data_IF_858887724768
#
_entry.id   IF_858887724768
#
_cell.length_a   1.000
_cell.length_b   1.000
_cell.length_c   1.000
_cell.angle_alpha   90.00
_cell.angle_beta   90.00
_cell.angle_gamma   90.00
#
_symmetry.space_group_name_H-M   'P 1'
#
loop_
_entity.id
_entity.type
_entity.pdbx_description
1 polymer ?
#
# COMPACT_ATOMS: atom_id res chain seq x y z
N UNK A 1 -30.62 4.76 -0.49
CA UNK A 1 -30.12 5.58 -1.21
C UNK A 1 -28.49 6.43 -0.98
N UNK A 2 -27.62 5.89 -1.24
CA UNK A 2 -26.21 6.34 -0.69
C UNK A 2 -26.14 7.34 -1.57
N UNK A 3 -25.84 8.35 -1.67
CA UNK A 3 -25.14 9.40 -2.66
C UNK A 3 -23.78 9.92 -2.79
N UNK A 4 -23.08 9.63 -3.60
CA UNK A 4 -22.19 9.50 -3.38
C UNK A 4 -21.43 10.30 -4.15
N UNK A 5 -20.86 11.33 -3.12
CA UNK A 5 -19.68 12.82 -3.27
C UNK A 5 -18.22 12.12 -3.85
N UNK A 6 -17.25 12.57 -4.58
CA UNK A 6 -16.67 12.09 -5.39
C UNK A 6 -15.64 12.67 -4.27
N UNK A 7 -14.27 11.57 -4.01
CA UNK A 7 -13.35 11.39 -3.71
C UNK A 7 -12.26 12.72 -3.67
N UNK A 8 -11.76 13.62 -3.61
CA UNK A 8 -10.50 14.43 -4.24
C UNK A 8 -9.52 13.65 -4.24
N UNK A 9 -9.62 13.03 -5.89
CA UNK A 9 -8.31 12.95 -6.08
C UNK A 9 -7.26 14.56 -6.52
N UNK A 10 -6.51 14.38 -5.78
CA UNK A 10 -5.67 15.70 -6.07
C UNK A 10 -5.13 15.61 -7.81
N UNK A 11 -6.19 16.53 -8.72
CA UNK A 11 -5.98 16.63 -9.75
C UNK A 11 -5.01 17.73 -10.17
N UNK A 12 -3.90 17.42 -10.58
CA UNK A 12 -2.65 18.59 -11.09
C UNK A 12 -2.94 19.08 -12.50
N UNK A 13 -3.74 20.60 -12.18
CA UNK A 13 -4.14 21.16 -13.49
C UNK A 13 -3.03 22.11 -13.98
N UNK A 14 -1.85 21.80 -14.82
CA UNK A 14 -0.80 22.66 -15.43
C UNK A 14 -1.17 22.66 -16.62
N UNK A 15 -1.76 23.54 -17.31
CA UNK A 15 -1.33 23.29 -19.16
C UNK A 15 -0.29 23.80 -19.51
N UNK A 16 0.53 23.21 -20.46
CA UNK A 16 1.91 23.30 -20.53
C UNK A 16 1.62 22.44 -22.02
N UNK A 17 1.80 22.68 -22.63
CA UNK A 17 1.82 22.32 -24.51
C UNK A 17 3.00 21.70 -25.01
N UNK A 18 3.22 20.32 -24.55
CA UNK A 18 3.93 19.15 -24.76
C UNK A 18 3.32 18.30 -25.27
N UNK A 19 4.30 18.07 -26.97
CA UNK A 19 4.54 17.15 -27.88
C UNK A 19 3.88 15.76 -27.51
N UNK A 20 2.40 15.51 -28.16
CA UNK A 20 2.22 13.84 -27.20
C UNK A 20 2.65 13.34 -27.98
N UNK A 21 3.67 12.75 -27.23
CA UNK A 21 4.34 11.61 -27.53
C UNK A 21 3.05 9.74 -27.44
N UNK A 22 2.61 10.17 -28.82
CA UNK A 22 1.61 8.81 -29.04
C UNK A 22 2.37 7.69 -28.48
N UNK A 23 2.37 6.93 -27.35
CA UNK A 23 2.95 5.31 -27.34
C UNK A 23 1.86 4.57 -28.21
N UNK A 24 2.11 3.85 -28.54
CA UNK A 24 1.40 2.72 -30.06
C UNK A 24 1.38 2.00 -28.99
N UNK A 25 0.08 1.96 -28.57
CA UNK A 25 -0.92 0.89 -27.84
C UNK A 25 -0.65 -0.48 -29.12
N UNK A 26 0.02 -1.32 -28.55
CA UNK A 26 -0.07 -2.78 -29.71
C UNK A 26 -1.51 -3.04 -29.03
N UNK A 27 -2.42 -3.26 -29.38
CA UNK A 27 -3.69 -4.23 -29.13
C UNK A 27 -2.98 -5.58 -28.64
N UNK A 28 -2.58 -5.36 -27.66
CA UNK A 28 -2.24 -6.89 -26.70
C UNK A 28 -3.88 -7.75 -26.55
N UNK A 29 -3.63 -8.80 -27.08
CA UNK A 29 -4.47 -10.04 -27.30
C UNK A 29 -5.07 -10.12 -25.68
N UNK A 30 -6.65 -9.41 -25.84
CA UNK A 30 -7.47 -9.46 -24.41
C UNK A 30 -7.77 -11.08 -24.19
N UNK A 31 -7.64 -10.96 -22.89
CA UNK A 31 -8.08 -12.22 -22.16
C UNK A 31 -9.67 -12.75 -22.30
N UNK A 32 -9.65 -13.90 -23.17
CA UNK A 32 -10.73 -14.20 -23.51
C UNK A 32 -11.59 -15.16 -21.74
N UNK A 33 -12.27 -14.45 -21.37
CA UNK A 33 -13.19 -14.91 -20.28
C UNK A 33 -14.27 -16.05 -20.58
N UNK A 34 -14.68 -16.97 -19.77
CA UNK A 34 -15.63 -17.50 -19.40
C UNK A 34 -16.71 -17.57 -18.70
N UNK A 35 -16.27 -17.13 -17.27
CA UNK A 35 -16.60 -16.70 -16.27
C UNK A 35 -16.24 -15.61 -15.34
N UNK A 36 -17.16 -15.28 -14.82
CA UNK A 36 -16.78 -13.94 -13.65
C UNK A 36 -17.76 -13.87 -12.44
N UNK A 37 -17.37 -13.41 -11.43
CA UNK A 37 -17.84 -13.71 -10.03
C UNK A 37 -17.45 -12.13 -9.79
N UNK A 38 -18.33 -11.24 -8.91
CA UNK A 38 -18.27 -10.05 -8.34
C UNK A 38 -17.46 -10.37 -7.11
N UNK A 39 -17.02 -9.55 -6.55
CA UNK A 39 -16.14 -9.53 -5.14
C UNK A 39 -16.13 -8.07 -4.67
N UNK A 40 -17.36 -8.27 -3.66
CA UNK A 40 -18.01 -7.07 -3.02
C UNK A 40 -16.73 -6.42 -1.58
N UNK A 41 -16.33 -7.17 -1.46
CA UNK A 41 -15.15 -7.27 -0.48
C UNK A 41 -14.09 -5.40 -0.33
N UNK A 42 -13.87 -4.83 0.72
CA UNK A 42 -12.88 -3.76 0.36
C UNK A 42 -13.64 -2.69 0.31
N UNK A 43 -12.67 -1.45 0.46
CA UNK A 43 -13.11 -0.16 0.52
C UNK A 43 -13.28 0.69 -0.34
N UNK A 44 -12.30 0.23 -1.52
CA UNK A 44 -12.50 0.65 -3.17
C UNK A 44 -13.98 0.95 -3.93
N UNK A 45 -13.92 1.74 -4.55
CA UNK A 45 -15.14 1.71 -5.50
C UNK A 45 -14.87 1.85 -7.03
N UNK A 46 -14.07 0.63 -6.57
CA UNK A 46 -13.82 -0.73 -8.07
C UNK A 46 -14.50 -1.28 -8.17
N UNK A 47 -14.79 -1.53 -9.37
CA UNK A 47 -15.71 -3.42 -9.49
C UNK A 47 -14.40 -4.01 -9.65
N UNK A 48 -14.65 -4.83 -8.97
CA UNK A 48 -13.58 -6.22 -9.10
C UNK A 48 -14.62 -7.49 -8.81
N UNK A 49 -13.84 -8.52 -9.75
CA UNK A 49 -14.62 -9.66 -10.25
C UNK A 49 -13.32 -11.07 -10.26
N UNK A 50 -13.77 -11.97 -9.36
CA UNK A 50 -12.72 -13.11 -10.06
C UNK A 50 -13.43 -13.67 -11.70
N UNK A 51 -12.46 -14.09 -12.35
CA UNK A 51 -12.72 -14.44 -13.32
C UNK A 51 -11.65 -15.39 -13.79
N UNK A 52 -12.30 -16.22 -14.65
CA UNK A 52 -11.82 -18.15 -15.05
C UNK A 52 -11.44 -17.58 -16.90
N UNK A 53 -10.79 -17.78 -17.27
CA UNK A 53 -10.22 -17.87 -18.44
C UNK A 53 -10.18 -18.47 -19.25
N UNK A 54 -10.50 -18.55 -20.82
CA UNK A 54 -11.04 -19.92 -21.88
C UNK A 54 -9.35 -20.53 -21.56
N UNK A 55 -7.97 -19.91 -21.26
CA UNK A 55 -7.07 -20.73 -20.92
C UNK A 55 -6.82 -21.84 -19.84
N UNK A 56 -7.88 -21.46 -18.72
CA UNK A 56 -8.38 -22.50 -17.22
C UNK A 56 -8.02 -21.67 -16.35
N UNK A 57 -6.94 -20.34 -16.92
CA UNK A 57 -6.21 -19.82 -15.77
C UNK A 57 -7.74 -18.82 -14.90
N UNK A 58 -7.19 -18.78 -13.45
CA UNK A 58 -7.96 -17.54 -12.70
C UNK A 58 -7.48 -15.89 -12.56
N UNK A 59 -8.24 -15.20 -12.58
CA UNK A 59 -7.95 -13.99 -12.63
C UNK A 59 -8.93 -13.42 -11.50
N UNK A 60 -8.22 -11.87 -11.17
CA UNK A 60 -8.67 -10.79 -10.96
C UNK A 60 -8.56 -9.85 -11.80
N UNK A 61 -9.96 -9.65 -11.81
CA UNK A 61 -10.31 -8.08 -13.00
C UNK A 61 -10.84 -6.86 -11.97
N UNK A 62 -10.14 -5.89 -12.42
CA UNK A 62 -10.57 -4.78 -11.46
C UNK A 62 -10.55 -3.82 -12.66
N UNK A 63 -11.87 -2.82 -12.21
CA UNK A 63 -11.88 -2.04 -13.33
C UNK A 63 -12.40 -0.67 -12.27
N UNK A 64 -11.90 0.21 -12.79
CA UNK A 64 -11.55 1.55 -11.98
C UNK A 64 -12.61 2.52 -13.23
N UNK A 65 -13.89 3.05 -12.56
CA UNK A 65 -14.66 4.06 -13.81
C UNK A 65 -14.12 5.48 -13.17
N UNK A 66 -13.78 6.39 -14.02
CA UNK A 66 -13.62 8.05 -14.28
C UNK A 66 -12.58 8.09 -15.08
N UNK A 67 -12.17 9.60 -14.68
CA UNK A 67 -11.48 10.06 -15.43
C UNK A 67 -10.07 9.21 -15.32
N UNK A 68 -9.39 8.78 -16.85
CA UNK A 68 -8.30 8.14 -17.04
C UNK A 68 -7.29 8.85 -16.57
N UNK A 69 -6.64 7.94 -15.09
CA UNK A 69 -5.87 8.42 -14.77
C UNK A 69 -4.09 8.32 -15.60
N UNK A 70 -3.36 9.52 -16.25
CA UNK A 70 -2.29 8.93 -16.93
C UNK A 70 -0.73 8.10 -16.24
N UNK A 71 -0.93 8.51 -15.04
CA UNK A 71 -0.29 7.53 -14.36
C UNK A 71 -0.35 6.27 -14.28
N UNK A 72 -1.79 5.85 -14.19
CA UNK A 72 -2.10 4.41 -14.15
C UNK A 72 -1.51 3.23 -14.67
N UNK A 73 -0.71 3.49 -16.02
CA UNK A 73 0.11 2.27 -16.71
C UNK A 73 1.19 2.86 -16.43
N UNK A 74 1.91 3.65 -16.08
CA UNK A 74 3.44 3.97 -15.50
C UNK A 74 3.19 2.97 -14.19
N UNK A 75 2.09 3.00 -13.56
CA UNK A 75 1.98 2.01 -12.27
C UNK A 75 2.15 0.79 -12.21
N UNK A 76 1.10 0.26 -13.30
CA UNK A 76 0.96 -1.06 -13.63
C UNK A 76 2.37 -1.43 -14.57
N UNK A 77 2.95 -0.65 -14.96
CA UNK A 77 4.56 -1.40 -15.86
C UNK A 77 5.63 -1.41 -14.48
N UNK A 78 5.39 -0.39 -13.44
CA UNK A 78 6.21 -0.75 -12.05
C UNK A 78 5.65 -1.48 -11.20
N UNK A 79 5.05 -1.99 -11.06
CA UNK A 79 4.53 -3.14 -10.35
C UNK A 79 5.07 -4.56 -11.00
N UNK A 80 4.86 -4.53 -12.65
CA UNK A 80 5.50 -5.30 -13.39
C UNK A 80 7.12 -5.68 -12.91
N UNK A 81 7.68 -4.46 -12.98
CA UNK A 81 9.20 -4.47 -13.33
C UNK A 81 8.99 -5.18 -11.71
N UNK A 82 8.55 -4.91 -10.73
CA UNK A 82 8.38 -5.20 -9.12
C UNK A 82 8.58 -7.05 -9.46
N UNK A 83 7.78 -7.54 -9.69
CA UNK A 83 7.49 -9.05 -10.12
C UNK A 83 8.60 -9.82 -10.34
N UNK A 84 9.74 -9.14 -11.79
CA UNK A 84 10.60 -9.41 -12.44
C UNK A 84 11.65 -9.34 -11.25
N UNK A 85 11.76 -8.04 -10.59
CA UNK A 85 12.74 -8.14 -10.09
C UNK A 85 12.76 -9.33 -8.54
N UNK A 86 12.11 -9.53 -8.15
CA UNK A 86 11.60 -10.62 -7.41
C UNK A 86 11.83 -12.05 -7.94
N UNK A 87 11.07 -12.07 -8.49
CA UNK A 87 11.69 -13.68 -9.47
C UNK A 87 13.16 -13.47 -9.84
N UNK A 88 13.98 -12.66 -10.37
CA UNK A 88 15.29 -12.31 -10.90
C UNK A 88 16.08 -12.80 -9.24
N UNK A 89 16.05 -12.13 -8.25
CA UNK A 89 16.33 -11.79 -7.00
C UNK A 89 15.97 -13.24 -6.39
N UNK A 90 15.42 -13.71 -6.29
CA UNK A 90 15.10 -14.77 -5.43
C UNK A 90 15.18 -16.41 -6.37
N UNK A 91 15.60 -15.91 -7.76
CA UNK A 91 15.56 -17.15 -8.50
C UNK A 91 14.51 -17.94 -8.81
N UNK A 92 12.94 -17.09 -8.53
CA UNK A 92 11.97 -18.24 -8.53
C UNK A 92 11.22 -17.93 -10.11
N UNK A 93 10.14 -19.14 -10.37
CA UNK A 93 9.16 -18.91 -11.53
C UNK A 93 8.20 -17.64 -11.32
N UNK A 94 7.85 -16.75 -12.13
CA UNK A 94 7.00 -15.75 -12.04
C UNK A 94 5.59 -15.71 -11.27
N UNK A 95 5.28 -17.05 -11.53
CA UNK A 95 3.91 -17.53 -10.78
C UNK A 95 4.25 -18.02 -9.26
N UNK A 96 5.13 -18.23 -8.95
CA UNK A 96 5.56 -17.81 -7.59
C UNK A 96 5.62 -16.69 -7.18
N UNK A 97 6.05 -15.96 -7.43
CA UNK A 97 6.68 -14.13 -6.97
C UNK A 97 5.76 -13.74 -5.69
N UNK A 98 5.91 -13.59 -4.51
CA UNK A 98 5.32 -13.41 -3.28
C UNK A 98 3.94 -11.81 -3.74
N UNK A 99 3.56 -11.74 -4.43
CA UNK A 99 2.74 -10.15 -5.00
C UNK A 99 2.30 -10.61 -6.31
N UNK A 100 0.67 -10.06 -5.81
CA UNK A 100 -0.78 -9.57 -7.17
C UNK A 100 0.73 -9.33 -8.57
N UNK A 101 0.46 -10.03 -9.63
CA UNK A 101 1.31 -10.37 -10.61
C UNK A 101 0.23 -9.23 -11.60
N UNK A 102 0.67 -8.28 -12.36
CA UNK A 102 0.05 -7.58 -13.29
C UNK A 102 0.15 -8.09 -14.46
N UNK A 103 -0.87 -8.46 -15.20
CA UNK A 103 -0.96 -9.17 -16.91
C UNK A 103 -1.54 -8.22 -17.70
N UNK A 104 -2.21 -7.48 -17.80
CA UNK A 104 -2.58 -6.78 -18.92
C UNK A 104 -3.53 -5.35 -18.22
N UNK A 105 -3.25 -4.53 -19.00
CA UNK A 105 -4.54 -3.31 -18.12
C UNK A 105 -4.77 -2.38 -19.48
N UNK A 106 -6.07 -1.65 -19.93
CA UNK A 106 -6.27 -0.94 -20.65
C UNK A 106 -7.74 0.17 -20.50
N UNK A 107 -8.25 0.44 -21.17
CA UNK A 107 -9.19 1.60 -21.07
C UNK A 107 -10.46 0.46 -20.63
N UNK A 108 -11.29 1.60 -20.58
CA UNK A 108 -12.54 0.43 -20.45
C UNK A 108 -13.40 -0.24 -21.38
N UNK A 109 -13.50 0.52 -22.50
CA UNK A 109 -13.95 0.39 -23.56
C UNK A 109 -13.68 -0.65 -24.15
N UNK A 110 -12.29 -1.37 -24.19
CA UNK A 110 -11.42 -2.90 -24.28
C UNK A 110 -12.60 -3.75 -24.09
N UNK A 111 -13.32 -3.55 -22.56
CA UNK A 111 -14.21 -4.71 -21.82
C UNK A 111 -15.28 -4.70 -21.56
N UNK A 112 -15.76 -3.55 -22.20
CA UNK A 112 -17.39 -3.19 -22.09
C UNK A 112 -18.05 -4.42 -22.84
N UNK A 113 -17.78 -4.92 -23.71
CA UNK A 113 -18.36 -6.90 -24.24
C UNK A 113 -18.32 -7.34 -22.67
N UNK A 114 -17.88 -7.48 -22.29
CA UNK A 114 -17.62 -8.36 -21.11
C UNK A 114 -18.25 -8.44 -19.95
N UNK A 115 -17.97 -6.64 -19.71
CA UNK A 115 -18.81 -6.20 -18.20
C UNK A 115 -19.95 -5.60 -18.58
N UNK A 116 -21.20 -6.20 -18.37
CA UNK A 116 -22.52 -5.50 -18.97
C UNK A 116 -22.54 -4.55 -17.53
N UNK A 117 -22.54 -5.07 -16.58
CA UNK A 117 -22.66 -4.13 -15.53
C UNK A 117 -22.47 -3.10 -15.15
N UNK A 118 -21.13 -2.55 -15.92
CA UNK A 118 -20.61 -1.46 -15.41
C UNK A 118 -20.54 -1.02 -16.98
N UNK A 119 -21.78 -0.87 -18.55
CA UNK A 119 -21.60 -0.39 -19.19
C UNK A 119 -22.30 1.22 -19.21
N UNK A 120 -22.82 1.43 -18.01
CA UNK A 120 -23.17 2.83 -17.93
C UNK A 120 -21.82 3.96 -17.41
N UNK A 121 -20.89 3.14 -17.55
CA UNK A 121 -19.45 4.05 -17.43
C UNK A 121 -18.48 4.24 -18.76
N UNK A 122 -18.64 5.28 -19.59
CA UNK A 122 -18.19 5.89 -20.49
C UNK A 122 -16.52 5.91 -20.34
N UNK A 123 -16.24 6.31 -18.99
CA UNK A 123 -14.40 6.21 -18.77
C UNK A 123 -14.03 5.33 -17.58
N UNK A 124 -12.59 4.86 -17.75
CA UNK A 124 -12.28 4.50 -16.87
C UNK A 124 -11.25 3.49 -17.84
N UNK A 125 -10.68 2.94 -16.63
CA UNK A 125 -8.98 1.81 -16.80
C UNK A 125 -9.75 0.48 -16.00
N UNK A 126 -9.27 -0.37 -16.92
CA UNK A 126 -9.45 -2.24 -16.30
C UNK A 126 -7.72 -2.22 -16.30
N UNK A 127 -7.84 -3.44 -14.80
CA UNK A 127 -6.34 -4.19 -14.62
C UNK A 127 -6.67 -5.15 -14.34
N UNK A 128 -5.78 -6.57 -14.83
CA UNK A 128 -5.71 -7.48 -14.78
C UNK A 128 -4.60 -8.51 -14.22
N UNK A 129 -4.96 -9.39 -13.24
CA UNK A 129 -3.84 -9.84 -12.37
C UNK A 129 -4.03 -11.22 -11.94
N UNK A 130 -2.79 -12.27 -12.19
CA UNK A 130 -3.01 -13.65 -11.92
C UNK A 130 -3.47 -13.68 -10.53
N UNK A 131 -4.52 -14.70 -10.34
CA UNK A 131 -5.09 -14.80 -9.07
C UNK A 131 -4.00 -15.12 -7.74
N UNK A 132 -4.70 -14.87 -6.60
CA UNK A 132 -3.69 -15.06 -5.61
C UNK A 132 -4.62 -16.04 -4.72
N UNK A 133 -4.08 -17.57 -4.93
CA UNK A 133 -5.10 -18.52 -4.06
C UNK A 133 -4.14 -18.20 -2.67
N UNK A 134 -5.24 -18.52 -1.79
CA UNK A 134 -4.57 -17.85 -0.05
C UNK A 134 -5.80 -17.09 0.78
N UNK A 135 -5.56 -17.64 1.86
CA UNK A 135 -6.31 -17.13 3.04
C UNK A 135 -6.20 -15.10 3.36
N UNK A 136 -6.80 -14.54 4.20
CA UNK A 136 -6.43 -13.65 4.86
C UNK A 136 -5.34 -13.58 5.75
N UNK A 137 -4.17 -12.83 5.95
CA UNK A 137 -2.78 -13.54 6.66
C UNK A 137 -3.20 -12.85 7.80
N UNK A 138 -3.96 -12.15 8.48
CA UNK A 138 -4.32 -11.46 9.73
C UNK A 138 -4.65 -12.20 10.53
N UNK A 139 -5.68 -12.99 10.07
CA UNK A 139 -6.05 -14.36 11.23
C UNK A 139 -5.00 -15.29 11.49
N UNK A 140 -4.43 -16.10 10.19
CA UNK A 140 -3.42 -16.51 10.49
C UNK A 140 -2.13 -16.33 11.31
N UNK A 141 -1.51 -15.17 10.85
CA UNK A 141 -0.27 -14.36 11.93
C UNK A 141 -1.13 -14.50 13.36
N UNK A 142 -2.10 -13.75 13.71
CA UNK A 142 -2.76 -13.58 15.19
C UNK A 142 -2.51 -15.27 15.68
N UNK A 143 -2.68 -16.16 15.06
CA UNK A 143 -2.31 -17.76 15.76
C UNK A 143 -1.16 -18.25 15.86
N UNK A 144 0.02 -17.51 14.82
CA UNK A 144 1.37 -18.46 14.32
C UNK A 144 1.91 -18.21 15.96
N UNK A 145 3.19 -18.94 16.31
CA UNK A 145 4.22 -18.55 17.22
C UNK A 145 4.81 -17.70 16.71
N UNK A 146 5.51 -16.97 18.06
CA UNK A 146 6.10 -15.44 17.98
C UNK A 146 7.28 -15.71 16.44
N UNK A 147 8.23 -16.82 16.94
CA UNK A 147 9.27 -16.94 15.97
C UNK A 147 8.17 -17.20 14.35
N UNK A 148 7.35 -17.81 14.09
CA UNK A 148 6.99 -17.44 13.11
C UNK A 148 6.39 -16.29 12.51
N UNK A 149 5.40 -15.61 13.41
CA UNK A 149 5.22 -14.22 12.81
C UNK A 149 6.16 -13.52 12.97
N UNK A 150 7.55 -13.40 13.57
CA UNK A 150 8.64 -12.68 13.08
C UNK A 150 9.39 -13.20 11.61
N UNK A 151 10.04 -14.64 11.38
CA UNK A 151 10.07 -15.19 10.08
C UNK A 151 9.12 -14.73 8.75
N UNK A 152 7.59 -14.87 8.76
CA UNK A 152 6.85 -13.92 8.06
C UNK A 152 7.11 -13.01 7.67
N UNK A 153 7.30 -11.52 8.94
CA UNK A 153 7.43 -10.28 8.72
C UNK A 153 8.97 -10.35 7.94
N UNK A 154 9.73 -10.77 8.55
CA UNK A 154 10.99 -10.71 7.48
C UNK A 154 10.94 -10.97 5.97
N UNK A 155 10.20 -11.82 5.64
CA UNK A 155 9.82 -12.10 4.47
C UNK A 155 8.68 -11.04 3.78
N UNK A 156 7.89 -10.12 4.38
CA UNK A 156 7.53 -9.42 4.29
C UNK A 156 8.23 -7.91 3.71
N UNK A 157 9.30 -8.13 4.79
CA UNK A 157 10.28 -6.73 4.57
C UNK A 157 10.97 -6.69 3.34
N UNK A 158 11.44 -8.30 3.36
CA UNK A 158 12.48 -8.14 1.81
C UNK A 158 11.76 -7.85 0.42
N UNK A 159 10.22 -8.22 0.34
CA UNK A 159 9.57 -8.21 -0.34
C UNK A 159 9.22 -6.29 -1.13
N UNK A 160 8.95 -6.04 -0.06
CA UNK A 160 8.97 -4.53 0.40
C UNK A 160 10.17 -3.99 -0.28
N UNK A 161 11.23 -4.50 0.67
CA UNK A 161 12.66 -3.57 -0.13
C UNK A 161 12.83 -3.91 -1.56
N UNK A 162 12.64 -5.33 -2.26
CA UNK A 162 12.65 -5.69 -4.27
C UNK A 162 11.49 -4.25 -4.67
N UNK A 163 10.26 -4.24 -3.43
CA UNK A 163 9.63 -2.74 -4.37
C UNK A 163 9.77 -1.87 -4.38
N UNK A 164 10.88 -1.45 -3.86
CA UNK A 164 11.27 0.13 -3.35
C UNK A 164 12.56 -0.46 -4.68
N UNK A 165 13.17 -0.67 -5.09
CA UNK A 165 14.38 -1.28 -5.88
C UNK A 165 13.59 -0.46 -7.52
N UNK A 166 12.42 -0.23 -7.75
CA UNK A 166 11.94 0.83 -8.79
C UNK A 166 11.92 1.86 -9.03
N UNK A 167 12.88 2.82 -9.58
CA UNK A 167 12.64 4.30 -9.06
C UNK A 167 12.05 4.91 -9.57
N UNK A 168 11.72 6.27 -9.15
CA UNK A 168 10.61 6.53 -9.74
C UNK A 168 11.23 7.42 -10.98
N UNK A 169 10.32 7.84 -12.17
CA UNK A 169 10.28 8.28 -13.06
C UNK A 169 11.01 9.77 -13.17
N UNK A 170 11.52 10.47 -14.00
CA UNK A 170 12.17 12.03 -13.89
C UNK A 170 11.43 12.80 -14.12
N UNK A 171 10.28 12.57 -14.72
CA UNK A 171 8.92 13.67 -14.38
C UNK A 171 8.41 13.77 -13.12
N UNK A 172 7.96 13.22 -11.86
CA UNK A 172 7.88 12.60 -10.92
C UNK A 172 7.78 13.90 -10.36
N UNK A 173 6.96 14.67 -9.39
CA UNK A 173 6.88 15.87 -8.73
C UNK A 173 8.11 15.60 -7.53
N UNK A 174 8.39 16.14 -7.15
CA UNK A 174 9.57 16.54 -6.05
C UNK A 174 8.60 16.30 -5.00
N UNK A 175 9.27 14.98 -4.01
CA UNK A 175 8.74 14.47 -2.85
C UNK A 175 8.60 15.76 -1.93
N UNK A 176 9.33 16.38 -1.49
CA UNK A 176 9.30 17.15 -0.68
C UNK A 176 8.28 18.22 -0.40
N UNK A 177 7.99 18.61 -1.44
CA UNK A 177 6.82 19.80 -2.54
C UNK A 177 5.63 19.37 -2.11
N UNK A 178 5.77 18.21 -2.81
CA UNK A 178 4.31 17.40 -2.68
C UNK A 178 4.06 16.85 -0.88
N UNK A 179 4.75 16.43 -0.77
CA UNK A 179 4.62 16.12 1.14
C UNK A 179 4.12 17.24 2.03
N UNK A 180 4.81 18.29 1.48
CA UNK A 180 4.35 19.39 2.54
C UNK A 180 3.17 19.96 2.12
N UNK A 181 2.69 19.97 0.64
CA UNK A 181 0.96 20.33 0.72
C UNK A 181 0.10 19.24 1.32
N UNK A 182 0.58 17.98 1.41
CA UNK A 182 -0.36 17.31 1.48
C UNK A 182 -0.51 17.29 3.30
N UNK A 183 0.60 17.52 4.19
CA UNK A 183 0.82 18.09 5.57
C UNK A 183 -0.30 19.32 5.56
N UNK A 184 0.13 20.55 5.14
CA UNK A 184 -0.73 21.60 5.39
C UNK A 184 -1.74 21.06 4.91
N UNK A 185 -2.54 20.17 4.09
CA UNK A 185 -3.89 19.63 4.09
C UNK A 185 -4.36 19.40 4.90
N UNK A 186 -3.62 18.16 5.77
CA UNK A 186 -4.25 17.31 6.79
C UNK A 186 -3.93 18.34 8.07
N UNK A 187 -2.84 19.24 8.12
CA UNK A 187 -3.25 20.03 9.40
C UNK A 187 -4.92 20.67 9.30
N UNK A 188 -4.92 21.04 8.12
CA UNK A 188 -6.40 22.33 7.91
C UNK A 188 -7.27 20.81 8.28
N UNK A 189 -7.88 19.82 7.81
CA UNK A 189 -8.14 19.01 7.94
C UNK A 189 -8.95 18.59 9.68
N UNK A 190 -7.29 18.20 10.20
CA UNK A 190 -6.93 18.26 11.38
C UNK A 190 -7.55 18.90 12.35
N UNK A 191 -7.78 20.76 12.14
CA UNK A 191 -8.05 21.71 12.99
C UNK A 191 -9.78 21.85 12.78
N UNK A 192 -10.20 21.86 11.51
CA UNK A 192 -11.36 21.76 10.68
C UNK A 192 -12.21 20.07 11.55
N UNK A 193 -11.77 19.56 12.13
CA UNK A 193 -12.38 18.15 12.57
C UNK A 193 -13.49 18.31 13.83
N UNK A 194 -14.76 18.22 14.23
CA UNK A 194 -15.59 18.41 15.09
C UNK A 194 -15.25 17.28 16.08
N UNK A 195 -14.40 16.09 15.61
CA UNK A 195 -14.37 14.95 16.32
C UNK A 195 -12.84 15.31 16.77
N UNK A 196 -12.70 15.53 18.70
CA UNK A 196 -11.34 15.66 19.39
C UNK A 196 -10.92 14.52 19.44
N UNK A 197 -9.78 14.44 18.88
CA UNK A 197 -8.41 13.70 19.17
C UNK A 197 -7.05 14.20 19.93
N UNK A 198 -7.28 13.34 21.33
CA UNK A 198 -6.79 14.02 22.41
C UNK A 198 -5.22 13.82 22.13
N UNK A 199 -4.72 13.47 21.26
CA UNK A 199 -3.29 13.23 21.22
C UNK A 199 -2.52 14.15 19.75
N UNK A 200 -3.68 14.31 19.21
CA UNK A 200 -3.44 15.13 18.14
C UNK A 200 -2.28 15.96 17.88
N UNK A 201 -2.28 17.09 19.28
CA UNK A 201 -1.45 18.46 19.44
C UNK A 201 -0.08 18.27 19.23
N UNK A 202 0.23 16.41 20.09
CA UNK A 202 1.71 16.39 20.22
C UNK A 202 1.89 15.87 18.85
N UNK A 203 1.18 14.98 17.99
CA UNK A 203 1.63 14.84 16.32
C UNK A 203 1.85 16.05 15.96
N UNK A 204 1.10 16.98 16.12
CA UNK A 204 1.46 18.38 15.15
C UNK A 204 2.83 18.77 15.63
N UNK A 205 2.95 19.14 17.11
CA UNK A 205 4.28 19.88 17.44
C UNK A 205 5.07 18.77 17.37
N UNK A 206 5.09 17.37 17.16
CA UNK A 206 6.50 16.36 16.48
C UNK A 206 6.23 16.67 14.82
N UNK A 207 5.41 17.12 14.08
CA UNK A 207 5.70 17.34 12.77
C UNK A 207 6.60 18.58 12.60
N UNK A 208 6.16 19.84 13.12
CA UNK A 208 6.89 20.76 13.09
C UNK A 208 8.28 20.77 13.36
N UNK A 209 8.22 20.19 14.35
CA UNK A 209 10.14 20.13 14.75
C UNK A 209 10.86 18.93 13.81
N UNK A 210 10.06 18.15 13.28
CA UNK A 210 10.94 16.91 12.42
C UNK A 210 10.81 17.47 10.98
N UNK A 211 9.84 18.17 10.47
CA UNK A 211 9.20 18.25 9.09
C UNK A 211 11.00 18.44 8.24
N UNK A 212 12.02 18.80 8.72
CA UNK A 212 13.04 19.17 7.87
C UNK A 212 13.83 18.11 7.56
N UNK A 213 13.29 16.71 8.08
CA UNK A 213 13.77 15.45 7.42
C UNK A 213 13.75 14.87 6.26
N UNK A 214 12.35 15.78 6.21
CA UNK A 214 11.80 15.04 4.67
C UNK A 214 12.37 15.90 3.26
N UNK A 215 13.29 16.65 3.98
CA UNK A 215 14.26 17.05 2.44
C UNK A 215 15.10 16.44 1.91
N UNK A 216 15.22 16.24 0.52
CA UNK A 216 16.45 15.60 -0.11
C UNK A 216 15.93 13.68 -0.31
N UNK A 217 14.75 13.34 0.16
CA UNK A 217 14.60 11.79 0.59
C UNK A 217 14.32 11.13 -1.12
N UNK A 218 15.01 9.90 -0.78
CA UNK A 218 14.65 9.58 -2.47
C UNK A 218 13.41 9.04 -3.08
N UNK A 219 13.02 8.75 -4.22
CA UNK A 219 11.78 8.59 -4.59
C UNK A 219 11.63 7.00 -5.45
N UNK A 220 10.82 6.40 -4.83
CA UNK A 220 10.43 5.07 -5.65
C UNK A 220 9.35 4.59 -6.00
N UNK A 221 9.28 3.40 -6.57
CA UNK A 221 7.88 2.86 -6.47
C UNK A 221 7.59 2.14 -5.16
N UNK A 222 5.83 2.52 -4.81
CA UNK A 222 5.28 2.43 -3.41
C UNK A 222 4.40 1.65 -3.66
N UNK A 223 3.79 0.26 -2.63
CA UNK A 223 2.81 -0.09 -2.22
C UNK A 223 1.88 0.78 -2.36
N UNK A 224 1.75 1.89 -1.49
CA UNK A 224 1.23 2.68 -0.60
C UNK A 224 0.18 2.18 0.29
N UNK A 225 -0.06 1.45 0.54
CA UNK A 225 -1.02 0.57 1.94
C UNK A 225 -0.21 -1.20 2.45
N UNK A 226 0.97 -0.84 3.01
CA UNK A 226 1.73 -2.24 3.24
C UNK A 226 1.17 -2.11 4.51
N UNK A 227 0.46 -2.85 4.87
CA UNK A 227 0.59 -3.62 5.76
C UNK A 227 -0.71 -5.44 6.15
N UNK A 228 -1.02 -5.66 7.50
CA UNK A 228 -1.38 -6.66 7.53
C UNK A 228 -2.17 -7.53 6.69
N UNK A 229 -3.32 -6.18 6.69
CA UNK A 229 -4.89 -6.40 5.92
C UNK A 229 -4.53 -6.81 4.34
N UNK A 230 -3.60 -6.43 3.80
CA UNK A 230 -3.62 -6.62 2.20
C UNK A 230 -2.38 -7.99 1.82
N UNK A 231 -2.47 -8.30 2.85
CA UNK A 231 -1.49 -9.83 2.64
C UNK A 231 -2.36 -11.19 2.65
N UNK A 232 -1.82 -11.91 2.02
CA UNK A 232 -2.40 -13.34 2.29
C UNK A 232 -1.07 -14.30 2.63
N UNK A 233 -2.18 -15.48 3.12
CA UNK A 233 -0.66 -16.78 3.27
C UNK A 233 -2.01 -18.02 2.40
N UNK A 234 -0.99 -18.33 1.38
CA UNK A 234 -1.65 -19.52 0.50
C UNK A 234 -1.05 -20.77 1.43
N UNK A 235 -1.84 -22.28 0.60
CA UNK A 235 -1.49 -23.01 1.22
C UNK A 235 -0.24 -23.94 1.45
N UNK A 236 0.75 -23.52 1.15
CA UNK A 236 1.80 -23.75 1.82
C UNK A 236 2.78 -22.67 2.81
N UNK A 237 1.85 -22.09 3.62
CA UNK A 237 2.10 -20.88 4.61
C UNK A 237 2.94 -19.74 3.64
N UNK A 238 3.23 -19.64 2.27
CA UNK A 238 3.84 -18.51 2.05
C UNK A 238 2.96 -17.06 2.21
N UNK A 239 3.52 -15.87 2.17
CA UNK A 239 3.00 -14.97 1.77
C UNK A 239 2.93 -14.14 0.59
N UNK A 240 1.29 -13.73 0.28
CA UNK A 240 1.24 -12.79 -0.61
C UNK A 240 0.97 -11.65 -0.72
N UNK A 241 1.65 -10.26 -1.23
CA UNK A 241 1.40 -8.74 -1.13
C UNK A 241 0.13 -8.87 -2.32
N UNK A 242 -1.04 -8.27 -1.93
CA UNK A 242 -2.35 -7.88 -2.36
C UNK A 242 -2.18 -6.32 -2.97
N UNK A 243 -3.36 -6.04 -3.90
CA UNK A 243 -3.81 -4.93 -3.41
C UNK A 243 -3.22 -3.30 -3.70
N UNK A 244 -2.42 -3.42 -4.87
CA UNK A 244 -1.61 -2.22 -5.49
C UNK A 244 -2.20 -0.72 -6.12
N UNK A 245 -3.58 -0.80 -5.35
CA UNK A 245 -3.82 0.00 -5.92
C UNK A 245 -4.41 1.74 -5.23
N UNK A 246 -3.47 1.66 -4.23
CA UNK A 246 -2.81 3.23 -3.67
C UNK A 246 -1.15 3.24 -4.42
N UNK A 247 -1.08 2.33 -4.70
CA UNK A 247 0.40 2.97 -5.45
C UNK A 247 0.43 3.40 -6.29
N UNK A 248 2.04 4.55 -5.37
CA UNK A 248 2.45 5.86 -6.07
C UNK A 248 4.13 5.77 -6.14
N UNK A 249 4.76 6.55 -6.74
CA UNK A 249 6.11 7.34 -6.40
C UNK A 249 6.42 7.83 -5.33
N UNK A 250 7.01 7.42 -4.21
CA UNK A 250 7.63 8.50 -3.50
C UNK A 250 8.59 8.12 -2.44
N UNK A 251 8.95 8.97 -1.41
CA UNK A 251 9.99 7.99 -0.32
C UNK A 251 9.53 6.87 0.36
N UNK A 252 10.64 5.60 -0.39
CA UNK A 252 10.28 4.48 0.09
C UNK A 252 9.99 4.05 1.77
N UNK A 253 10.51 5.61 2.67
CA UNK A 253 10.43 5.32 4.40
C UNK A 253 8.91 5.71 4.64
N UNK A 254 7.89 6.25 4.01
CA UNK A 254 6.77 6.50 4.39
C UNK A 254 6.03 5.48 4.57
N UNK A 255 5.83 4.57 3.27
CA UNK A 255 5.44 3.26 3.14
C UNK A 255 5.39 2.85 4.79
N UNK A 256 5.91 2.28 5.77
CA UNK A 256 6.00 2.10 7.33
C UNK A 256 5.22 2.83 8.23
N UNK A 257 4.40 3.99 7.71
CA UNK A 257 3.43 4.61 8.77
C UNK A 257 2.19 3.60 8.85
N UNK A 258 2.21 2.53 7.19
CA UNK A 258 0.99 1.48 7.66
C UNK A 258 1.83 0.18 8.25
N UNK A 259 2.24 0.38 9.28
CA UNK A 259 2.86 -0.48 10.39
C UNK A 259 1.88 -0.65 11.43
N UNK A 260 1.67 0.76 11.92
CA UNK A 260 0.81 0.56 12.83
C UNK A 260 -0.41 -0.53 12.89
N UNK A 261 -0.94 -1.09 11.70
CA UNK A 261 -2.26 -2.36 11.93
C UNK A 261 -1.02 -3.49 12.30
N UNK A 262 -0.08 -3.58 11.86
CA UNK A 262 0.36 -4.72 12.03
C UNK A 262 1.12 -4.89 13.45
N UNK A 263 1.50 -3.85 13.67
CA UNK A 263 2.03 -3.34 15.15
C UNK A 263 1.06 -3.50 16.45
N UNK A 264 -0.16 -3.26 15.86
CA UNK A 264 -1.15 -3.42 17.01
C UNK A 264 -1.37 -5.81 16.92
N UNK A 265 -1.25 -5.74 15.72
CA UNK A 265 -1.53 -7.57 15.76
C UNK A 265 -0.97 -8.02 16.23
N UNK A 266 0.49 -7.61 15.94
CA UNK A 266 1.63 -8.71 16.62
C UNK A 266 3.47 -7.54 16.81
N UNK A 267 4.03 -7.16 17.39
CA UNK A 267 5.21 -6.77 17.39
C UNK A 267 6.05 -7.51 16.74
N UNK A 268 5.97 -9.20 16.79
CA UNK A 268 6.92 -9.71 16.06
C UNK A 268 7.09 -9.34 14.83
N UNK A 269 5.97 -9.64 14.03
CA UNK A 269 5.40 -9.22 12.65
C UNK A 269 6.07 -7.89 12.04
N UNK A 270 5.17 -7.09 12.75
CA UNK A 270 5.95 -5.93 12.26
C UNK A 270 7.62 -5.45 12.85
N UNK A 271 8.14 -6.14 13.52
CA UNK A 271 9.35 -6.04 13.78
C UNK A 271 10.31 -7.25 12.57
N UNK A 272 9.73 -7.92 12.24
CA UNK A 272 10.07 -8.67 11.34
C UNK A 272 9.96 -7.60 9.95
N UNK A 273 9.15 -6.80 9.55
CA UNK A 273 9.19 -6.14 8.46
C UNK A 273 9.91 -5.24 8.56
N UNK A 274 10.33 -4.54 9.49
CA UNK A 274 11.31 -3.58 9.55
C UNK A 274 13.03 -4.18 9.58
N UNK A 275 13.11 -5.37 9.93
CA UNK A 275 14.42 -6.20 10.09
C UNK A 275 14.76 -6.89 8.60
N UNK A 276 14.06 -7.32 8.10
CA UNK A 276 13.67 -7.87 6.94
C UNK A 276 13.83 -6.87 5.44
N UNK A 277 13.33 -5.59 5.98
CA UNK A 277 13.98 -4.59 4.79
C UNK A 277 15.20 -4.19 4.77
N UNK A 278 15.88 -3.75 5.86
CA UNK A 278 17.31 -3.30 6.35
C UNK A 278 18.05 -4.54 6.53
N UNK A 279 18.00 -5.41 6.59
CA UNK A 279 19.00 -6.93 6.75
C UNK A 279 19.03 -6.81 7.87
N UNK A 280 18.25 -6.52 9.29
CA UNK A 280 18.51 -6.48 10.51
C UNK A 280 20.20 -5.33 10.74
N UNK A 281 19.84 -3.91 9.86
CA UNK A 281 20.59 -3.11 10.31
C UNK A 281 20.24 -1.75 9.76
N UNK A 282 19.07 -1.54 10.72
CA UNK A 282 18.02 -0.37 10.67
C UNK A 282 18.60 0.61 11.35
N UNK A 283 18.71 1.76 9.81
CA UNK A 283 19.57 3.20 10.15
C UNK A 283 18.74 4.10 11.36
N UNK A 284 19.36 4.67 11.89
CA UNK A 284 18.73 5.21 13.50
C UNK A 284 18.07 6.49 12.73
N UNK A 285 18.32 7.16 11.83
CA UNK A 285 17.51 8.72 10.97
C UNK A 285 16.26 7.48 10.53
N UNK A 286 16.19 6.14 10.13
CA UNK A 286 14.84 5.69 10.06
C UNK A 286 13.61 5.86 11.12
N UNK A 287 14.04 5.80 12.62
CA UNK A 287 13.16 5.93 13.34
C UNK A 287 12.21 6.87 13.60
N UNK A 288 13.10 8.26 13.70
CA UNK A 288 12.46 9.66 12.94
C UNK A 288 11.61 10.08 12.25
N UNK A 289 12.02 9.00 11.28
CA UNK A 289 11.52 9.18 9.75
C UNK A 289 9.79 8.47 9.79
N UNK A 290 9.86 7.54 10.63
CA UNK A 290 8.71 6.69 10.89
C UNK A 290 7.82 7.10 11.48
N UNK A 291 8.45 7.81 12.77
CA UNK A 291 7.72 8.82 13.67
C UNK A 291 6.91 9.65 12.96
N UNK A 292 7.60 10.87 12.36
CA UNK A 292 7.29 11.79 11.72
C UNK A 292 5.98 11.07 10.66
N UNK A 293 6.02 10.11 9.78
CA UNK A 293 5.28 9.81 8.44
C UNK A 293 3.91 9.34 9.33
N UNK A 294 4.23 8.57 10.81
CA UNK A 294 3.06 8.07 11.59
C UNK A 294 2.33 8.63 11.95
N UNK A 295 3.34 10.41 12.39
CA UNK A 295 2.39 11.33 13.24
C UNK A 295 1.26 12.04 12.10
N UNK A 296 1.97 12.03 10.71
CA UNK A 296 1.42 12.67 9.38
C UNK A 296 -0.03 11.67 9.03
N UNK A 297 0.20 10.87 9.22
CA UNK A 297 -0.73 9.82 9.30
C UNK A 297 -1.95 10.10 9.98
N UNK A 298 -1.60 9.90 11.45
CA UNK A 298 -2.84 9.81 12.48
C UNK A 298 -3.48 11.43 12.70
N UNK A 299 -2.48 12.30 12.15
CA UNK A 299 -3.22 13.83 12.50
C UNK A 299 -4.56 13.74 10.92
N UNK A 300 -4.54 12.77 10.41
CA UNK A 300 -5.21 12.81 9.35
C UNK A 300 -6.56 11.78 9.46
N UNK A 301 -6.25 10.83 10.05
CA UNK A 301 -6.96 9.45 10.63
C UNK A 301 -8.55 9.98 11.15
N UNK A 302 -8.21 10.66 11.64
CA UNK A 302 -9.84 10.85 12.61
C UNK A 302 -10.94 11.29 11.56
N UNK A 303 -10.02 12.29 11.16
CA UNK A 303 -10.97 13.64 9.75
C UNK A 303 -11.53 12.17 8.77
N UNK A 304 -11.12 11.73 8.20
CA UNK A 304 -11.20 10.54 7.39
C UNK A 304 -11.89 9.96 7.49
N UNK A 305 -12.10 9.26 9.17
CA UNK A 305 -13.08 8.32 9.14
C UNK A 305 -14.51 8.86 9.47
N UNK A 306 -14.72 10.03 9.67
CA UNK A 306 -15.74 10.95 10.04
C UNK A 306 -16.86 10.28 8.84
N UNK A 307 -16.85 10.47 7.47
CA UNK A 307 -17.29 9.83 6.83
C UNK A 307 -17.77 8.12 6.56
N UNK A 308 -17.30 7.42 7.46
CA UNK A 308 -17.41 6.10 7.62
C UNK A 308 -18.54 6.13 8.83
N UNK A 309 -18.69 6.72 9.49
CA UNK A 309 -19.62 6.78 11.02
C UNK A 309 -18.61 6.51 12.07
N UNK A 310 -19.21 6.04 12.98
CA UNK A 310 -18.88 6.29 14.58
C UNK A 310 -17.65 5.02 14.87
N UNK A 311 -17.91 3.75 14.59
CA UNK A 311 -17.07 2.59 14.70
C UNK A 311 -16.00 2.47 14.35
N UNK A 312 -15.52 3.66 13.06
CA UNK A 312 -14.39 3.89 12.46
C UNK A 312 -13.97 5.14 13.31
N UNK A 313 -14.28 6.05 13.34
CA UNK A 313 -13.67 6.90 14.28
C UNK A 313 -13.04 6.60 15.46
N UNK A 314 -14.27 5.60 16.57
CA UNK A 314 -13.09 4.83 17.41
C UNK A 314 -11.98 4.14 17.21
N UNK A 315 -12.36 3.14 16.28
CA UNK A 315 -10.98 2.49 15.79
C UNK A 315 -9.88 3.56 15.46
N UNK A 316 -10.06 4.49 14.92
CA UNK A 316 -8.92 5.79 14.74
C UNK A 316 -8.51 6.45 15.51
N UNK A 317 -9.59 7.02 16.72
CA UNK A 317 -8.98 7.53 17.92
C UNK A 317 -8.10 6.75 18.86
N UNK A 318 -8.31 5.42 18.72
CA UNK A 318 -7.65 4.33 19.80
C UNK A 318 -6.33 3.94 19.32
N UNK A 319 -6.30 3.71 17.97
CA UNK A 319 -4.49 3.28 16.94
C UNK A 319 -3.84 4.90 16.96
N UNK A 320 -4.52 5.85 16.97
CA UNK A 320 -3.39 7.33 17.29
C UNK A 320 -3.21 7.58 18.87
N UNK A 321 -3.90 7.05 19.77
CA UNK A 321 -3.64 6.85 21.43
C UNK A 321 -2.47 5.87 21.60
N UNK A 322 -2.45 4.63 20.72
CA UNK A 322 -1.64 3.26 20.79
C UNK A 322 -0.16 4.01 20.01
N UNK A 323 -0.47 4.54 19.28
CA UNK A 323 1.01 5.29 18.57
C UNK A 323 1.59 6.12 19.32
N UNK A 324 0.65 7.38 20.18
CA UNK A 324 1.37 8.02 21.39
C UNK A 324 2.01 7.25 22.74
N UNK A 325 1.27 6.24 22.99
CA UNK A 325 1.78 5.88 23.77
C UNK A 325 3.39 4.59 23.21
N UNK A 326 3.24 4.28 22.31
CA UNK A 326 4.82 3.33 21.41
C UNK A 326 5.59 4.01 21.61
N UNK A 327 5.33 5.63 21.40
CA UNK A 327 6.51 6.68 21.46
C UNK A 327 6.36 7.21 22.73
N UNK A 328 6.11 6.71 23.81
CA UNK A 328 6.16 7.65 25.19
C UNK A 328 5.72 9.35 25.35
N UNK A 329 4.88 9.26 24.59
CA UNK A 329 4.01 10.81 24.61
C UNK A 329 4.84 11.20 23.38
N UNK A 330 5.30 11.02 22.28
CA UNK A 330 6.70 11.23 21.05
C UNK A 330 7.76 11.76 21.81
N UNK A 331 8.12 11.26 23.13
CA UNK A 331 9.86 11.43 23.36
C UNK A 331 10.50 10.23 23.00
N UNK A 332 10.02 9.11 22.43
CA UNK A 332 10.80 8.09 22.34
C UNK A 332 11.53 8.35 20.72
N UNK A 333 12.67 8.04 20.26
CA UNK A 333 12.93 7.55 18.80
C UNK A 333 12.36 6.04 18.12
N UNK A 334 12.11 5.74 18.68
CA UNK A 334 11.94 3.74 18.65
C UNK A 334 10.79 3.54 19.11
N UNK A 335 9.70 3.24 18.58
CA UNK A 335 8.36 2.64 19.50
C UNK A 335 8.60 1.28 19.87
N UNK A 336 7.52 1.40 20.99
CA UNK A 336 8.03 0.51 22.15
C UNK A 336 7.42 -1.12 22.01
N UNK A 337 6.75 -1.21 20.63
CA UNK A 337 6.72 -2.36 19.43
C UNK A 337 7.90 -2.95 19.00
N UNK A 338 8.84 -2.15 18.63
CA UNK A 338 9.76 -2.80 17.90
C UNK A 338 10.79 -3.81 18.78
N UNK A 339 10.89 -4.64 18.72
CA UNK A 339 11.67 -5.50 19.66
C UNK A 339 13.23 -6.12 19.38
N UNK A 340 13.45 -5.24 18.33
CA UNK A 340 15.06 -5.33 18.06
C UNK A 340 15.19 -6.59 16.91
N UNK A 341 16.42 -7.00 17.00
CA UNK A 341 16.61 -8.57 16.63
C UNK A 341 16.75 -9.45 17.58
N UNK A 342 15.93 -11.19 17.46
CA UNK A 342 15.51 -11.88 18.81
C UNK A 342 16.79 -12.60 18.63
N UNK A 343 18.08 -12.63 19.64
CA UNK A 343 19.06 -13.31 20.34
C UNK A 343 18.82 -15.04 19.70
N UNK A 344 17.65 -15.41 19.47
CA UNK A 344 17.07 -16.70 19.95
C UNK A 344 16.95 -17.49 18.87
N UNK A 345 17.10 -16.78 17.53
CA UNK A 345 15.91 -17.60 16.41
C UNK A 345 17.52 -17.22 15.38
N UNK A 346 18.47 -17.35 15.45
CA UNK A 346 19.27 -17.61 14.44
C UNK A 346 19.65 -19.02 14.21
N UNK A 347 19.23 -19.60 15.21
CA UNK A 347 19.28 -21.18 15.28
C UNK A 347 17.38 -21.55 13.86
N UNK A 348 16.52 -20.74 13.93
CA UNK A 348 15.76 -20.92 13.25
C UNK A 348 15.85 -21.15 11.53
N UNK A 349 16.22 -19.56 11.23
CA UNK A 349 16.89 -19.48 10.11
C UNK A 349 17.69 -20.34 9.29
N UNK A 350 18.96 -21.34 10.27
CA UNK A 350 19.84 -21.82 9.03
C UNK A 350 19.71 -23.11 8.94
N UNK A 351 17.73 -23.82 9.16
CA UNK A 351 17.84 -24.99 8.84
C UNK A 351 15.98 -24.93 7.94
N UNK A 352 16.18 -24.19 7.20
CA UNK A 352 14.87 -23.76 6.31
C UNK A 352 15.58 -22.93 4.68
#
# INVERSE_FOLDING_TARGET
>A
MKQSQPSERFGMGGDNGSKKCRMPFERKRMIKYIEKTPITQGWSDDYKYFALGADGKKYLLRVTPGKINLDFITLFEAQKKCASIISAAENIPMQQVPMSIPIECGKLDDIHAFCDDIRQHTEGTYAVYAWADGGAAEPAVAVMPAAEQYAFGLRAGRVLKYIHEVPAPDNVQNWEERINVSIENKLRLCRECSIKNDVADSFVEYIKANRHLLKNRPQTFRHGDYHIGNFLVNDSGELIVIDFNRSDFGDPWQEFNRLVWSAHLSPYFASGIVNGYFDNAVPPEFWKLLALYTCINGIASVPWAVRFGEEEIQVMLRQTREVYEWYNGMTNEIPSWYIGVPELWDAYTENR
#
